data_IF_941562516588
#
_entry.id   IF_941562516588
#
_cell.length_a   1.000
_cell.length_b   1.000
_cell.length_c   1.000
_cell.angle_alpha   90.00
_cell.angle_beta   90.00
_cell.angle_gamma   90.00
#
_symmetry.space_group_name_H-M   'P 1'
#
loop_
_entity.id
_entity.type
_entity.pdbx_description
1 polymer ?
#
# COMPACT_ATOMS: atom_id res chain seq x y z
N UNK A 1 24.06 25.61 -7.69
CA UNK A 1 23.66 24.50 -6.33
C UNK A 1 22.21 24.64 -6.70
N UNK A 2 21.22 23.56 -6.87
CA UNK A 2 20.07 23.55 -7.03
C UNK A 2 19.18 24.44 -5.42
N UNK A 3 18.18 25.24 -6.22
CA UNK A 3 17.70 25.77 -5.12
C UNK A 3 16.34 25.06 -4.55
N UNK A 4 16.18 23.75 -4.99
CA UNK A 4 15.69 22.83 -4.52
C UNK A 4 16.39 21.28 -4.40
N UNK A 5 17.09 21.44 -3.13
CA UNK A 5 17.78 19.99 -3.40
C UNK A 5 16.54 18.99 -2.87
N UNK A 6 16.69 17.27 -3.40
CA UNK A 6 15.67 16.76 -2.71
C UNK A 6 16.39 16.07 -1.13
N UNK A 7 15.49 15.78 -0.46
CA UNK A 7 15.64 14.86 0.99
C UNK A 7 14.81 13.95 1.11
N UNK A 8 15.56 12.88 1.96
CA UNK A 8 14.61 12.04 2.42
C UNK A 8 14.01 12.66 3.57
N UNK A 9 12.59 12.30 3.52
CA UNK A 9 11.49 12.83 4.84
C UNK A 9 10.97 12.02 5.35
N UNK A 10 10.47 10.87 4.79
CA UNK A 10 10.38 9.55 5.62
C UNK A 10 10.80 8.26 4.75
N UNK A 11 10.40 7.10 5.41
CA UNK A 11 10.38 6.09 4.81
C UNK A 11 9.78 5.61 3.91
N UNK A 12 9.78 4.69 3.08
CA UNK A 12 8.73 4.19 1.73
C UNK A 12 7.32 3.96 2.98
N UNK A 13 6.45 3.83 2.32
CA UNK A 13 4.99 3.76 3.20
C UNK A 13 5.10 2.06 3.12
N UNK A 14 4.00 1.55 4.18
CA UNK A 14 3.94 0.27 3.62
C UNK A 14 2.69 0.04 2.75
N UNK A 15 2.48 -1.27 2.59
CA UNK A 15 2.14 -1.72 1.44
C UNK A 15 0.32 -1.20 2.05
N UNK A 16 -0.63 -0.38 1.35
CA UNK A 16 -2.01 -0.28 1.32
C UNK A 16 -1.95 1.44 2.00
N UNK A 17 -0.62 1.43 2.89
CA UNK A 17 -1.06 2.59 3.77
C UNK A 17 -1.53 3.70 3.44
N UNK A 18 -1.89 4.03 2.63
CA UNK A 18 -2.88 5.35 2.05
C UNK A 18 -3.89 5.20 1.39
N UNK A 19 -4.35 4.02 1.70
CA UNK A 19 -5.91 3.62 0.46
C UNK A 19 -6.79 4.48 1.14
N UNK A 20 -7.51 4.26 2.12
CA UNK A 20 -8.42 4.72 2.89
C UNK A 20 -8.29 6.08 2.58
N UNK A 21 -7.44 6.91 2.90
CA UNK A 21 -6.88 8.51 2.49
C UNK A 21 -7.57 8.58 0.78
N UNK A 22 -6.84 8.01 0.39
CA UNK A 22 -6.72 8.01 -1.03
C UNK A 22 -8.09 7.78 -2.00
N UNK A 23 -8.88 6.92 -1.02
CA UNK A 23 -10.02 6.48 -1.49
C UNK A 23 -11.38 7.49 -1.03
N UNK A 24 -11.32 8.01 0.01
CA UNK A 24 -11.98 8.90 0.79
C UNK A 24 -12.30 10.46 -0.07
N UNK A 25 -10.63 10.70 -0.25
CA UNK A 25 -10.23 12.52 -0.90
C UNK A 25 -10.21 12.56 -2.01
N UNK A 26 -9.89 11.35 -3.22
CA UNK A 26 -9.69 11.39 -4.44
C UNK A 26 -10.77 10.79 -5.05
N UNK A 27 -11.48 9.61 -4.25
CA UNK A 27 -12.53 8.90 -4.94
C UNK A 27 -14.41 9.13 -4.23
N UNK A 28 -13.84 10.04 -3.21
CA UNK A 28 -15.53 10.46 -2.62
C UNK A 28 -16.07 9.52 -1.88
N UNK A 29 -15.30 7.95 -1.17
CA UNK A 29 -15.75 6.69 -0.72
C UNK A 29 -16.26 7.46 0.42
N UNK A 30 -17.53 6.99 1.07
CA UNK A 30 -17.36 6.70 2.79
C UNK A 30 -16.62 5.89 3.22
N UNK A 31 -16.99 5.84 4.35
CA UNK A 31 -16.22 4.37 5.52
C UNK A 31 -16.97 3.27 4.78
N UNK A 32 -18.22 3.12 5.09
CA UNK A 32 -18.84 1.84 4.54
C UNK A 32 -18.88 1.55 3.08
N UNK A 33 -18.56 2.27 2.20
CA UNK A 33 -18.02 1.59 1.31
C UNK A 33 -16.88 1.17 0.90
N UNK A 34 -15.59 1.70 1.65
CA UNK A 34 -14.22 1.19 1.84
C UNK A 34 -14.51 -0.29 2.20
N UNK A 35 -15.42 -0.19 3.73
CA UNK A 35 -15.31 -1.47 3.88
C UNK A 35 -15.90 -2.26 3.46
N UNK A 36 -16.74 -2.20 2.45
CA UNK A 36 -17.44 -3.24 1.42
C UNK A 36 -16.55 -3.58 0.18
N UNK A 37 -15.68 -2.28 -0.32
CA UNK A 37 -14.68 -3.17 -1.10
C UNK A 37 -13.65 -3.82 -1.00
N UNK A 38 -13.39 -3.92 0.59
CA UNK A 38 -12.44 -4.79 1.13
C UNK A 38 -13.05 -5.87 1.39
N UNK A 39 -14.33 -6.11 2.01
CA UNK A 39 -15.30 -7.39 1.98
C UNK A 39 -15.62 -7.82 1.09
N UNK A 40 -15.55 -7.26 -0.49
CA UNK A 40 -15.71 -7.85 -1.65
C UNK A 40 -13.72 -8.35 -2.45
N UNK A 41 -13.17 -7.87 -1.56
CA UNK A 41 -11.46 -8.49 -2.00
C UNK A 41 -11.89 -7.85 -2.96
N UNK A 42 -11.44 -6.23 -3.18
CA UNK A 42 -10.77 -5.61 -4.44
C UNK A 42 -9.98 -4.57 -3.84
N UNK A 43 -10.20 -4.32 -2.63
CA UNK A 43 -8.52 -3.88 -2.01
C UNK A 43 -8.25 -4.59 -0.45
N UNK A 44 -6.92 -4.72 -0.30
CA UNK A 44 -6.05 -5.74 0.83
C UNK A 44 -5.27 -4.84 1.41
N UNK A 45 -5.65 -5.26 2.72
CA UNK A 45 -4.71 -4.74 3.90
C UNK A 45 -3.17 -5.62 3.60
N UNK A 46 -2.84 -6.63 2.91
CA UNK A 46 -1.70 -7.24 2.65
C UNK A 46 -1.67 -7.87 1.50
N UNK A 47 -0.19 -7.71 0.90
CA UNK A 47 -0.29 -8.71 -0.43
C UNK A 47 -1.04 -9.52 -0.59
N UNK A 48 -1.43 -10.17 -1.64
CA UNK A 48 -2.50 -11.32 -1.81
C UNK A 48 -1.10 -12.27 -2.67
N UNK A 49 -0.14 -12.13 -2.84
CA UNK A 49 1.00 -13.19 -2.92
C UNK A 49 2.20 -12.36 -1.78
N UNK A 50 2.26 -12.95 -1.21
CA UNK A 50 3.19 -13.58 0.23
C UNK A 50 4.81 -13.44 -0.45
N UNK A 51 4.78 -14.44 -1.26
CA UNK A 51 5.94 -14.69 -1.98
C UNK A 51 7.07 -13.72 -2.61
N UNK A 52 5.85 -12.76 -3.41
CA UNK A 52 6.64 -11.74 -3.74
C UNK A 52 7.13 -10.28 -3.20
N UNK A 53 6.62 -10.15 -2.16
CA UNK A 53 6.91 -9.29 -1.22
C UNK A 53 7.78 -9.56 -0.06
N UNK A 54 9.47 -10.18 -0.01
CA UNK A 54 10.10 -10.93 0.80
C UNK A 54 9.65 -11.48 1.89
N UNK A 55 10.62 -12.60 1.64
CA UNK A 55 10.82 -13.71 2.64
C UNK A 55 12.30 -13.69 2.43
N UNK A 56 12.76 -13.46 3.65
CA UNK A 56 14.20 -13.49 3.49
C UNK A 56 14.85 -15.06 3.38
N UNK A 57 14.41 -16.03 3.82
CA UNK A 57 14.84 -17.26 4.56
C UNK A 57 14.14 -18.57 2.93
N UNK A 58 13.37 -18.10 2.22
CA UNK A 58 13.48 -19.26 0.98
C UNK A 58 14.06 -19.20 -0.20
N UNK A 59 15.15 -19.59 0.07
CA UNK A 59 16.47 -19.93 -1.28
C UNK A 59 15.15 -20.79 -1.87
N UNK A 60 14.90 -20.47 -2.96
CA UNK A 60 14.41 -21.03 -4.11
C UNK A 60 15.97 -22.23 -4.84
N UNK A 61 15.35 -23.54 -3.53
CA UNK A 61 15.83 -24.43 -4.80
C UNK A 61 15.09 -25.10 -5.54
N UNK A 62 15.94 -25.21 -6.95
CA UNK A 62 15.56 -25.97 -8.11
C UNK A 62 14.98 -26.77 -7.97
#
# INVERSE_FOLDING_TARGET
>A
FSATPATMDRSAPLFNEHADEILREFAGRTPEEIAKLRADGVIHDEPINKDVFFVPDKIITN
#
